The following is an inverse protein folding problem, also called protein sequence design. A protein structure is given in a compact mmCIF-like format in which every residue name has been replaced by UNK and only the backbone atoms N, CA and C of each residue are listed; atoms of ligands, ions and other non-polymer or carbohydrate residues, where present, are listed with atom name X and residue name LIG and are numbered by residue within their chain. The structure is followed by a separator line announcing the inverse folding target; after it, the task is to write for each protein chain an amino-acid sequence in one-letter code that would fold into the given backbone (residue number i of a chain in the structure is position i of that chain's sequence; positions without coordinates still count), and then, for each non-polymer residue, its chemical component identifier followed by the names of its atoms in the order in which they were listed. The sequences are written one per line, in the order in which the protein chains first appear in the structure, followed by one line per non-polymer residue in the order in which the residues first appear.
data_IF_811916281002
#
_entry.id   IF_811916281002
#
_cell.length_a   1.000
_cell.length_b   1.000
_cell.length_c   1.000
_cell.angle_alpha   90.00
_cell.angle_beta   90.00
_cell.angle_gamma   90.00
#
_symmetry.space_group_name_H-M   'P 1'
#
loop_
_entity.id
_entity.type
_entity.pdbx_description
1 polymer ?
#
# COMPACT_ATOMS: atom_id res chain seq x y z
N UNK A 1 -25.46 9.42 -7.59
CA UNK A 1 -24.71 8.10 -6.88
C UNK A 1 -23.59 8.52 -5.73
N UNK A 2 -23.70 8.90 -4.53
CA UNK A 2 -22.92 9.37 -3.60
C UNK A 2 -21.82 8.80 -3.15
N UNK A 3 -20.62 8.96 -2.88
CA UNK A 3 -19.93 8.87 -1.79
C UNK A 3 -19.65 8.13 -0.63
N UNK A 4 -19.57 6.43 -1.06
CA UNK A 4 -19.46 5.49 0.05
C UNK A 4 -17.59 4.63 -0.46
N UNK A 5 -17.11 5.70 -1.50
CA UNK A 5 -15.73 5.39 -1.67
C UNK A 5 -14.65 5.14 -0.38
N UNK A 6 -14.85 5.52 0.78
CA UNK A 6 -13.48 6.12 1.62
C UNK A 6 -14.54 6.06 3.40
N UNK A 7 -15.29 5.46 3.46
CA UNK A 7 -15.99 4.59 4.31
C UNK A 7 -14.94 4.03 4.88
N UNK A 8 -14.45 4.38 6.28
CA UNK A 8 -13.53 3.78 7.59
C UNK A 8 -11.50 3.88 6.59
N UNK A 9 -11.60 5.10 5.59
CA UNK A 9 -9.88 5.09 5.09
C UNK A 9 -9.80 6.56 5.65
N UNK A 10 -8.55 6.37 6.36
CA UNK A 10 -7.92 7.84 6.40
C UNK A 10 -6.78 8.13 5.69
N UNK A 11 -6.06 7.15 5.37
CA UNK A 11 -4.66 8.12 4.30
C UNK A 11 -4.84 7.80 3.53
N UNK A 12 -6.19 7.53 2.18
CA UNK A 12 -6.45 7.49 0.95
C UNK A 12 -6.78 9.00 0.70
N UNK A 13 -6.14 9.48 -0.32
CA UNK A 13 -6.16 10.84 -0.73
C UNK A 13 -5.87 12.09 0.62
N UNK A 14 -5.18 11.93 1.77
CA UNK A 14 -5.10 12.95 2.33
C UNK A 14 -3.88 13.59 1.90
N UNK A 15 -3.72 14.76 2.97
CA UNK A 15 -2.56 15.66 1.96
C UNK A 15 -1.42 15.43 2.85
N UNK A 16 -1.50 15.26 4.42
CA UNK A 16 -0.29 14.61 5.36
C UNK A 16 0.17 13.79 5.14
N UNK A 17 0.37 12.65 4.43
CA UNK A 17 1.57 11.86 4.26
C UNK A 17 2.71 11.24 4.89
N UNK A 18 3.16 11.04 5.50
CA UNK A 18 4.65 11.22 6.02
C UNK A 18 5.45 9.78 5.40
N UNK A 19 6.45 9.95 4.31
CA UNK A 19 6.67 9.00 3.70
C UNK A 19 8.44 8.80 4.24
N UNK A 20 8.31 7.58 5.67
CA UNK A 20 9.13 6.84 6.06
C UNK A 20 10.03 6.23 5.68
N UNK A 21 11.67 5.96 5.70
CA UNK A 21 12.29 5.43 4.94
C UNK A 21 12.59 4.08 5.72
N UNK A 22 12.20 4.26 6.72
CA UNK A 22 12.29 2.81 7.73
C UNK A 22 10.77 2.04 7.73
N UNK A 23 10.98 0.65 7.92
CA UNK A 23 9.87 0.03 7.48
C UNK A 23 8.69 0.22 8.79
N UNK A 24 7.76 0.37 8.15
CA UNK A 24 6.03 0.40 9.21
C UNK A 24 4.96 0.34 8.22
N UNK A 25 4.80 -0.96 9.08
CA UNK A 25 3.47 -1.82 8.94
C UNK A 25 2.31 -1.36 9.60
N UNK A 26 2.33 -0.22 10.46
CA UNK A 26 1.62 0.51 10.33
C UNK A 26 0.50 1.31 9.22
N UNK A 27 1.80 1.78 8.45
CA UNK A 27 1.21 2.35 7.37
C UNK A 27 0.20 1.93 6.32
N UNK A 28 -0.61 0.80 6.10
CA UNK A 28 -1.02 -0.37 5.57
C UNK A 28 -2.92 -0.11 6.23
N UNK A 29 -3.47 0.16 5.28
CA UNK A 29 -4.82 0.27 5.22
C UNK A 29 -5.96 -0.17 4.80
N UNK A 30 -6.80 -1.10 4.77
CA UNK A 30 -7.68 -2.23 4.57
C UNK A 30 -9.35 -1.60 4.39
N UNK A 31 -10.08 -2.15 3.40
CA UNK A 31 -11.31 -1.99 3.44
C UNK A 31 -12.28 -3.12 2.74
N UNK A 32 -13.43 -3.17 3.20
CA UNK A 32 -14.52 -4.02 3.17
C UNK A 32 -14.61 -4.38 1.85
N UNK A 33 -14.09 -5.70 1.72
CA UNK A 33 -14.61 -6.11 0.30
C UNK A 33 -15.61 -6.26 -0.39
N UNK A 34 -16.73 -5.18 -1.26
CA UNK A 34 -18.00 -4.94 -1.55
C UNK A 34 -18.42 -6.48 -2.92
N UNK A 35 -17.71 -7.60 -3.23
CA UNK A 35 -17.86 -8.52 -3.93
C UNK A 35 -17.55 -10.10 -3.16
N UNK A 36 -18.16 -9.96 -2.07
CA UNK A 36 -17.16 -11.59 -1.15
C UNK A 36 -17.84 -12.43 -2.42
N UNK A 37 -19.10 -12.36 -2.57
CA UNK A 37 -19.28 -13.97 -3.23
C UNK A 37 -18.99 -14.25 -5.08
N UNK A 38 -17.49 -13.23 -5.12
CA UNK A 38 -16.74 -13.40 -6.31
C UNK A 38 -15.72 -13.83 -6.33
N UNK A 39 -14.69 -14.80 -7.28
CA UNK A 39 -13.50 -15.33 -7.02
C UNK A 39 -13.16 -14.16 -7.83
N UNK A 40 -12.23 -12.81 -7.40
CA UNK A 40 -11.28 -12.30 -8.32
C UNK A 40 -10.03 -12.58 -7.61
N UNK A 41 -9.11 -12.24 -8.28
CA UNK A 41 -7.40 -11.72 -7.78
C UNK A 41 -7.02 -10.09 -8.32
N UNK A 42 -6.51 -9.71 -7.42
CA UNK A 42 -6.40 -8.02 -7.65
C UNK A 42 -4.52 -8.53 -7.77
N UNK A 43 -4.26 -8.41 -8.78
CA UNK A 43 -2.60 -8.31 -8.91
C UNK A 43 -2.07 -6.50 -8.81
N UNK A 44 -1.14 -6.34 -7.83
CA UNK A 44 -0.13 -5.34 -7.78
C UNK A 44 1.01 -5.59 -8.52
N UNK A 45 1.66 -4.40 -9.10
CA UNK A 45 2.98 -4.44 -9.90
C UNK A 45 3.60 -3.28 -9.66
N UNK A 46 4.54 -3.89 -8.52
CA UNK A 46 5.40 -2.34 -8.64
C UNK A 46 6.69 -2.57 -8.87
N UNK A 47 6.61 -1.72 -9.79
CA UNK A 47 8.12 -1.66 -10.59
C UNK A 47 9.25 -0.53 -9.74
N UNK A 48 8.80 0.42 -8.94
CA UNK A 48 9.69 1.02 -8.27
C UNK A 48 9.92 0.78 -6.81
N UNK A 49 10.16 -0.94 -6.69
CA UNK A 49 10.55 -1.29 -4.89
C UNK A 49 11.98 -1.72 -4.72
N UNK A 50 12.62 -0.87 -4.10
CA UNK A 50 14.02 -0.32 -3.71
C UNK A 50 14.00 -0.50 -1.86
N UNK A 51 14.85 -1.07 -1.44
CA UNK A 51 15.41 -1.54 -0.06
C UNK A 51 17.04 -1.75 -0.27
N UNK A 52 17.29 -1.69 1.31
CA UNK A 52 18.81 -1.87 1.62
C UNK A 52 19.45 -3.34 1.35
N UNK A 53 20.30 -3.30 1.12
CA UNK A 53 21.23 -5.29 1.36
C UNK A 53 21.87 -4.79 3.07
N UNK A 54 21.15 -6.07 3.62
CA UNK A 54 22.13 -5.74 5.01
C UNK A 54 23.13 -6.42 5.37
N UNK A 55 23.80 -6.87 4.48
CA UNK A 55 25.59 -7.12 4.57
C UNK A 55 25.92 -5.51 4.24
N UNK A 56 25.59 -5.21 3.27
CA UNK A 56 26.47 -4.25 2.22
C UNK A 56 25.99 -2.85 2.49
N UNK A 57 24.66 -2.77 2.64
CA UNK A 57 23.80 -1.55 2.95
C UNK A 57 24.01 -1.48 1.69
N UNK A 58 23.77 -1.39 0.16
CA UNK A 58 23.92 -1.52 -1.02
C UNK A 58 22.54 -1.17 -1.14
N UNK A 59 22.16 -0.03 -2.39
CA UNK A 59 20.36 -0.21 -2.97
C UNK A 59 20.41 -1.46 -3.46
N UNK A 60 19.51 -2.01 -3.09
CA UNK A 60 18.55 -3.06 -4.05
C UNK A 60 16.91 -2.23 -5.29
N UNK A 61 17.01 -3.17 -6.17
CA UNK A 61 15.89 -2.96 -6.78
C UNK A 61 14.72 -4.35 -7.51
N UNK A 62 13.78 -4.39 -7.37
CA UNK A 62 13.21 -5.22 -7.82
C UNK A 62 11.89 -4.87 -8.29
N UNK A 63 10.80 -5.88 -8.54
CA UNK A 63 10.22 -5.37 -9.68
C UNK A 63 8.73 -6.49 -8.70
#
# INVERSE_FOLDING_TARGET
MRDRAKEGLTKLGSQGTQYKTDYDPSLLETFDNKHPDNDYFVKFNCPEFTSLCPITGQPDFAN
#
